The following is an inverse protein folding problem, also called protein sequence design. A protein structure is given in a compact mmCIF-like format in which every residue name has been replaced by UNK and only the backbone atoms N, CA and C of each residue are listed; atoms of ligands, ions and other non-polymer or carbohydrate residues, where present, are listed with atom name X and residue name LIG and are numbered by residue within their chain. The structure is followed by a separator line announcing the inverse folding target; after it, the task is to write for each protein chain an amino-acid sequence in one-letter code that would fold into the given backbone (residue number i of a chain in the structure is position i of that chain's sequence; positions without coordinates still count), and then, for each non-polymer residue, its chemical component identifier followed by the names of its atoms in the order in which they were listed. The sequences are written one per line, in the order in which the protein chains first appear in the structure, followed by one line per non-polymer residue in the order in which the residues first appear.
data_IF_316317881519
#
_entry.id   IF_316317881519
#
_cell.length_a   1.000
_cell.length_b   1.000
_cell.length_c   1.000
_cell.angle_alpha   90.00
_cell.angle_beta   90.00
_cell.angle_gamma   90.00
#
_symmetry.space_group_name_H-M   'P 1'
#
loop_
_entity.id
_entity.type
_entity.pdbx_description
1 polymer ?
#
# COMPACT_ATOMS: atom_id res chain seq x y z
N UNK A 1 9.71 -19.17 -5.75
CA UNK A 1 8.40 -19.45 -4.89
C UNK A 1 7.18 -18.30 -5.77
N UNK A 2 5.72 -19.08 -5.26
CA UNK A 2 4.87 -18.17 -6.18
C UNK A 2 4.17 -17.36 -5.02
N UNK A 3 3.54 -16.36 -5.47
CA UNK A 3 3.12 -15.51 -3.83
C UNK A 3 1.60 -16.24 -4.07
N UNK A 4 1.07 -16.27 -2.67
CA UNK A 4 -0.27 -16.58 -2.47
C UNK A 4 -1.12 -15.35 -2.49
N UNK A 5 -2.38 -16.02 -3.33
CA UNK A 5 -3.41 -14.59 -3.16
C UNK A 5 -4.57 -15.13 -2.37
N UNK A 6 -4.74 -13.45 -1.45
CA UNK A 6 -5.61 -13.82 -0.25
C UNK A 6 -7.09 -13.01 -1.10
N UNK A 7 -8.35 -13.61 -0.43
CA UNK A 7 -9.30 -12.78 -1.48
C UNK A 7 -10.25 -12.22 -0.11
N UNK A 8 -10.66 -11.03 -0.06
CA UNK A 8 -11.39 -9.95 1.05
C UNK A 8 -12.11 -10.84 1.67
N UNK A 9 -12.71 -11.55 1.27
CA UNK A 9 -13.44 -12.46 2.17
C UNK A 9 -12.81 -13.22 3.36
N UNK A 10 -11.59 -13.76 2.53
CA UNK A 10 -11.02 -14.58 3.91
C UNK A 10 -10.60 -13.41 4.57
N UNK A 11 -9.68 -12.37 4.21
CA UNK A 11 -9.96 -11.13 4.91
C UNK A 11 -10.34 -11.17 6.49
N UNK A 12 -12.09 -10.89 5.97
CA UNK A 12 -12.71 -10.85 6.55
C UNK A 12 -13.18 -11.69 7.71
N UNK A 13 -13.33 -13.01 7.15
CA UNK A 13 -13.79 -14.26 7.94
C UNK A 13 -12.65 -14.08 8.80
N UNK A 14 -11.26 -14.24 8.58
CA UNK A 14 -10.06 -14.52 9.77
C UNK A 14 -10.26 -13.70 11.02
N UNK A 15 -10.53 -12.07 10.24
CA UNK A 15 -10.71 -10.91 11.41
C UNK A 15 -11.72 -10.52 11.78
N UNK A 16 -13.10 -10.90 11.77
CA UNK A 16 -13.93 -10.85 12.10
C UNK A 16 -14.08 -11.01 13.96
N UNK A 17 -13.46 -12.06 14.00
CA UNK A 17 -12.85 -12.21 15.73
C UNK A 17 -11.29 -12.33 15.80
N UNK A 18 -10.63 -11.22 16.21
CA UNK A 18 -9.68 -11.48 16.41
C UNK A 18 -9.27 -11.76 18.13
N UNK A 19 -8.74 -13.15 17.68
CA UNK A 19 -7.92 -13.77 19.19
C UNK A 19 -6.78 -13.78 18.54
N UNK A 20 -5.94 -13.69 20.05
CA UNK A 20 -4.13 -14.22 19.70
C UNK A 20 -3.83 -15.07 18.73
N UNK A 21 -4.53 -16.33 18.75
CA UNK A 21 -4.49 -17.31 17.76
C UNK A 21 -4.19 -16.81 16.35
N UNK A 22 -5.22 -16.19 16.29
CA UNK A 22 -5.64 -15.73 15.05
C UNK A 22 -4.51 -14.80 14.47
N UNK A 23 -4.14 -13.18 15.41
CA UNK A 23 -3.34 -12.96 14.68
C UNK A 23 -1.87 -13.47 15.11
N UNK A 24 -1.43 -14.45 15.42
CA UNK A 24 -0.16 -15.26 15.33
C UNK A 24 -0.01 -15.81 14.09
N UNK A 25 -1.31 -16.37 13.79
CA UNK A 25 -1.29 -17.18 12.19
C UNK A 25 -1.19 -15.79 11.36
N UNK A 26 -1.41 -15.04 11.32
CA UNK A 26 -1.84 -13.61 10.30
C UNK A 26 -0.13 -13.44 9.89
N UNK A 27 0.93 -12.87 11.56
CA UNK A 27 1.65 -12.85 11.49
C UNK A 27 3.10 -13.95 10.94
N UNK A 28 2.39 -14.98 11.27
CA UNK A 28 3.57 -16.09 10.39
C UNK A 28 3.18 -16.28 9.24
N UNK A 29 2.26 -15.85 8.99
CA UNK A 29 1.54 -15.93 7.09
C UNK A 29 2.16 -14.82 6.51
N UNK A 30 2.21 -13.80 7.37
CA UNK A 30 3.11 -12.38 6.61
C UNK A 30 4.52 -12.34 6.50
N UNK A 31 5.23 -12.84 7.82
CA UNK A 31 6.37 -13.42 7.93
C UNK A 31 7.19 -14.05 6.98
N UNK A 32 6.26 -15.31 6.20
CA UNK A 32 6.38 -15.39 4.74
C UNK A 32 6.46 -15.27 3.53
N UNK A 33 4.88 -14.56 3.68
CA UNK A 33 5.09 -13.68 2.66
C UNK A 33 5.46 -12.27 1.87
N UNK A 34 5.78 -11.38 2.82
CA UNK A 34 6.49 -10.15 2.63
C UNK A 34 8.04 -10.09 2.13
N UNK A 35 8.40 -11.26 2.41
CA UNK A 35 9.88 -11.15 1.97
C UNK A 35 9.80 -11.38 0.83
N UNK A 36 9.17 -12.72 -0.03
CA UNK A 36 9.30 -12.81 -1.13
C UNK A 36 8.48 -11.85 -2.33
N UNK A 37 7.52 -11.34 -1.39
CA UNK A 37 6.93 -10.08 -2.30
C UNK A 37 7.62 -8.52 -2.45
N UNK A 38 8.43 -8.20 -1.27
CA UNK A 38 9.48 -7.11 -1.38
C UNK A 38 10.63 -7.81 -2.34
N UNK A 39 11.11 -8.93 -1.81
CA UNK A 39 12.63 -9.41 -2.76
C UNK A 39 12.02 -9.26 -4.00
N UNK A 40 10.77 -9.47 -4.49
CA UNK A 40 10.99 -8.91 -5.96
C UNK A 40 10.71 -8.16 -6.41
N UNK A 41 9.82 -6.95 -5.58
CA UNK A 41 9.83 -5.83 -6.10
C UNK A 41 11.14 -5.15 -5.94
N UNK A 42 12.27 -5.60 -5.29
CA UNK A 42 13.82 -4.64 -5.30
C UNK A 42 14.44 -5.13 -6.63
N UNK A 43 14.25 -6.38 -7.21
CA UNK A 43 14.90 -7.15 -8.51
C UNK A 43 13.99 -6.07 -9.34
N UNK A 44 12.70 -5.65 -9.52
CA UNK A 44 11.94 -5.02 -10.36
C UNK A 44 12.51 -3.31 -10.45
N UNK A 45 12.64 -2.63 -9.45
CA UNK A 45 13.16 -1.36 -9.33
C UNK A 45 14.84 -1.39 -9.68
N UNK A 46 15.19 -2.60 -9.57
CA UNK A 46 16.70 -2.90 -10.24
C UNK A 46 16.69 -2.91 -12.27
N UNK A 47 15.76 -3.38 -12.45
CA UNK A 47 15.54 -3.74 -13.61
C UNK A 47 14.87 -2.50 -14.27
N UNK A 48 14.47 -1.55 -13.72
CA UNK A 48 13.87 -0.14 -14.06
C UNK A 48 14.49 0.00 -15.50
N UNK A 49 13.75 0.19 -17.02
CA UNK A 49 14.67 0.54 -18.11
C UNK A 49 14.84 2.14 -18.36
N UNK A 50 15.80 2.27 -19.05
CA UNK A 50 16.35 3.47 -19.42
C UNK A 50 17.12 4.35 -18.43
N UNK A 51 17.61 3.75 -18.13
CA UNK A 51 18.54 4.21 -16.67
C UNK A 51 17.22 4.79 -15.62
N UNK A 52 16.17 4.59 -15.29
CA UNK A 52 15.63 4.81 -14.66
C UNK A 52 15.82 4.25 -12.78
N UNK A 53 16.54 3.22 -13.14
CA UNK A 53 16.49 2.51 -11.86
C UNK A 53 17.99 3.24 -11.32
N UNK A 54 18.44 3.75 -12.20
CA UNK A 54 19.77 4.64 -11.63
C UNK A 54 19.46 5.83 -10.71
N UNK A 55 18.56 6.56 -11.13
CA UNK A 55 18.02 8.28 -10.85
C UNK A 55 18.00 8.01 -9.46
N UNK A 56 18.86 9.09 -8.66
CA UNK A 56 18.91 9.27 -7.20
C UNK A 56 17.26 9.36 -6.24
N UNK A 57 16.39 9.90 -7.26
CA UNK A 57 14.94 9.61 -6.35
C UNK A 57 14.48 8.22 -6.26
N UNK A 58 14.90 7.15 -7.56
CA UNK A 58 15.01 5.88 -7.37
C UNK A 58 15.36 4.63 -6.42
N UNK A 59 16.99 5.43 -6.41
CA UNK A 59 17.74 4.84 -5.26
C UNK A 59 17.21 4.50 -4.17
N UNK A 60 17.03 5.95 -3.50
CA UNK A 60 16.16 6.13 -2.20
C UNK A 60 14.91 4.83 -2.14
N UNK A 61 14.44 4.37 -3.01
CA UNK A 61 13.10 3.47 -2.82
C UNK A 61 14.00 2.25 -3.22
N UNK A 62 15.04 2.07 -3.62
CA UNK A 62 15.67 0.27 -3.10
C UNK A 62 15.57 -0.35 -2.22
N UNK A 63 15.04 -1.24 -1.74
CA UNK A 63 14.93 -2.29 -0.64
C UNK A 63 16.12 -2.43 -0.25
N UNK A 64 17.17 -2.61 -0.41
CA UNK A 64 18.82 -2.67 0.30
C UNK A 64 18.49 -1.24 0.81
N UNK A 65 18.29 -0.31 0.67
CA UNK A 65 18.35 0.75 1.87
C UNK A 65 17.36 0.90 3.13
N UNK A 66 16.54 0.03 2.84
CA UNK A 66 15.07 -0.09 3.66
C UNK A 66 15.58 -1.44 5.21
N UNK A 67 15.96 -2.21 4.12
CA UNK A 67 16.55 -3.95 4.34
C UNK A 67 17.72 -3.80 5.03
N UNK A 68 17.87 -2.86 5.87
CA UNK A 68 19.32 -3.95 6.56
C UNK A 68 19.06 -5.17 7.11
N UNK A 69 19.06 -6.08 6.65
CA UNK A 69 18.66 -7.80 6.43
C UNK A 69 19.95 -8.17 7.65
N UNK A 70 19.92 -8.25 8.45
CA UNK A 70 20.53 -8.45 10.13
C UNK A 70 19.89 -8.53 11.31
N UNK A 71 18.55 -8.63 11.12
CA UNK A 71 17.65 -9.08 12.50
C UNK A 71 16.95 -10.29 12.13
N UNK A 72 18.17 -11.21 12.14
CA UNK A 72 17.43 -12.38 11.72
C UNK A 72 15.98 -12.71 12.12
N UNK A 73 15.24 -13.46 11.01
CA UNK A 73 14.04 -13.59 10.63
C UNK A 73 14.03 -15.26 11.18
N UNK A 74 14.05 -14.94 12.92
CA UNK A 74 13.24 -16.19 13.96
C UNK A 74 12.15 -16.61 13.65
N UNK A 75 11.65 -17.39 13.29
CA UNK A 75 10.09 -17.97 13.55
C UNK A 75 9.12 -17.20 14.22
N UNK A 76 8.10 -16.75 14.18
CA UNK A 76 7.79 -15.87 14.96
C UNK A 76 6.31 -17.70 15.61
N UNK A 77 6.55 -17.80 17.47
CA UNK A 77 6.15 -19.02 18.08
C UNK A 77 5.28 -18.36 18.37
N UNK A 78 5.31 -17.10 19.84
CA UNK A 78 4.18 -16.67 20.62
C UNK A 78 3.62 -15.14 20.07
N UNK A 79 2.97 -14.68 21.34
CA UNK A 79 2.07 -13.50 20.86
C UNK A 79 3.79 -12.36 21.39
N UNK A 80 4.81 -12.26 22.08
CA UNK A 80 5.85 -11.78 22.14
C UNK A 80 6.47 -11.36 20.76
N UNK A 81 6.90 -12.41 20.38
CA UNK A 81 7.22 -12.52 18.88
C UNK A 81 6.78 -11.86 17.72
N UNK A 82 5.05 -12.10 17.52
CA UNK A 82 3.89 -11.28 16.99
C UNK A 82 3.75 -9.85 17.00
N UNK A 83 3.78 -10.20 18.37
CA UNK A 83 3.58 -8.24 18.60
C UNK A 83 4.71 -7.10 18.18
N UNK A 84 6.44 -7.96 18.42
CA UNK A 84 7.56 -6.94 17.77
C UNK A 84 7.95 -7.34 16.05
N UNK A 85 7.07 -8.44 15.65
CA UNK A 85 7.24 -8.33 14.41
C UNK A 85 5.78 -7.15 13.84
N UNK A 86 4.87 -7.04 14.61
CA UNK A 86 4.06 -6.52 13.93
C UNK A 86 4.62 -4.39 14.32
N UNK A 87 4.94 -4.35 14.77
CA UNK A 87 5.76 -3.25 15.31
C UNK A 87 6.64 -3.17 14.14
N UNK A 88 7.80 -4.23 13.74
CA UNK A 88 8.62 -3.85 12.73
C UNK A 88 8.13 -3.92 11.01
N UNK A 89 7.08 -4.45 11.03
CA UNK A 89 5.77 -4.54 9.73
C UNK A 89 5.02 -3.09 9.60
N UNK A 90 4.83 -2.30 10.44
CA UNK A 90 4.16 -0.88 11.07
C UNK A 90 5.09 0.07 10.43
N UNK A 91 6.42 -0.09 11.29
CA UNK A 91 7.35 0.83 10.63
C UNK A 91 7.44 0.74 8.97
N UNK A 92 7.60 -0.47 8.72
CA UNK A 92 7.67 -0.45 7.17
C UNK A 92 6.81 -0.25 6.11
N UNK A 93 5.37 -0.26 6.48
CA UNK A 93 4.00 0.53 6.38
C UNK A 93 4.54 2.20 6.29
N UNK A 94 5.12 2.41 7.36
CA UNK A 94 5.49 4.13 7.27
C UNK A 94 6.43 4.63 6.44
N UNK A 95 7.84 3.57 6.29
CA UNK A 95 8.84 4.01 5.76
C UNK A 95 8.34 4.20 4.27
N UNK A 96 7.27 2.98 3.78
CA UNK A 96 6.59 2.79 2.33
C UNK A 96 5.76 4.37 1.78
N UNK A 97 5.07 5.08 2.38
CA UNK A 97 4.36 6.20 2.25
C UNK A 97 5.38 7.22 1.53
N UNK A 98 6.84 7.22 1.23
CA UNK A 98 7.32 8.24 0.12
C UNK A 98 7.69 7.79 -1.33
N UNK A 99 6.99 6.03 -1.18
CA UNK A 99 7.34 5.37 -2.57
C UNK A 99 6.78 6.24 -3.94
N UNK A 100 5.85 6.45 -3.50
CA UNK A 100 5.29 7.24 -4.64
C UNK A 100 5.75 8.49 -5.02
N UNK A 101 5.72 9.46 -4.23
CA UNK A 101 6.29 10.98 -4.76
C UNK A 101 8.26 10.19 -5.43
N UNK A 102 8.70 9.49 -4.53
CA UNK A 102 10.45 9.23 -4.84
C UNK A 102 10.03 8.66 -6.37
N UNK A 103 9.25 7.66 -6.79
CA UNK A 103 8.89 7.24 -7.84
C UNK A 103 8.70 8.18 -8.81
N UNK A 104 7.69 9.06 -8.94
CA UNK A 104 7.22 10.22 -9.54
C UNK A 104 8.67 11.07 -10.02
N UNK A 105 9.18 11.86 -8.68
CA UNK A 105 10.53 12.61 -9.08
C UNK A 105 11.77 11.72 -9.58
N UNK A 106 11.83 10.34 -9.67
CA UNK A 106 12.68 9.61 -10.25
C UNK A 106 12.32 10.12 -12.07
N UNK A 107 10.94 9.41 -12.84
CA UNK A 107 10.58 10.23 -13.79
C UNK A 107 10.47 11.09 -13.85
N UNK A 108 10.48 12.40 -13.16
CA UNK A 108 10.58 13.66 -13.70
C UNK A 108 12.06 13.99 -14.51
N UNK A 109 13.54 13.38 -13.33
CA UNK A 109 14.46 13.21 -13.48
C UNK A 109 14.97 12.40 -14.59
N UNK A 110 14.37 11.44 -15.22
CA UNK A 110 14.47 10.68 -16.72
C UNK A 110 13.97 11.48 -18.14
N UNK A 111 12.81 12.48 -17.88
CA UNK A 111 12.23 13.13 -18.45
C UNK A 111 12.99 14.29 -19.09
N UNK A 112 14.24 15.27 -17.72
CA UNK A 112 14.96 15.79 -18.49
C UNK A 112 16.12 15.71 -18.72
N UNK A 113 16.55 14.22 -18.89
CA UNK A 113 18.17 13.62 -18.90
C UNK A 113 17.35 13.15 -20.90
N UNK A 114 16.10 12.64 -21.42
CA UNK A 114 15.96 12.20 -22.32
C UNK A 114 15.39 13.55 -23.33
N UNK A 115 15.70 14.63 -22.89
CA UNK A 115 15.17 15.54 -23.29
C UNK A 115 13.84 15.51 -24.25
N UNK A 116 12.95 14.69 -23.64
CA UNK A 116 11.44 13.92 -24.31
C UNK A 116 10.41 14.26 -23.19
N UNK A 117 9.16 15.48 -24.02
CA UNK A 117 8.55 15.25 -23.61
C UNK A 117 7.34 13.90 -23.32
N UNK A 118 7.81 13.25 -24.37
CA UNK A 118 7.29 11.51 -24.52
C UNK A 118 7.48 10.55 -23.47
N UNK A 119 8.55 10.72 -22.85
CA UNK A 119 8.67 9.51 -21.67
C UNK A 119 7.03 9.28 -21.18
N UNK A 120 6.14 10.16 -21.22
CA UNK A 120 5.05 9.94 -20.78
C UNK A 120 4.23 8.98 -22.04
N UNK A 121 5.05 8.48 -22.84
CA UNK A 121 4.73 8.00 -24.47
C UNK A 121 5.38 6.06 -23.80
N UNK A 122 6.14 6.04 -23.40
CA UNK A 122 6.89 4.99 -22.77
C UNK A 122 6.01 4.02 -22.05
N UNK A 123 5.47 2.88 -23.11
CA UNK A 123 4.63 1.44 -22.47
C UNK A 123 5.39 1.23 -21.20
N UNK A 124 6.69 0.55 -21.70
CA UNK A 124 7.40 -0.12 -20.95
C UNK A 124 7.38 0.45 -19.29
N UNK A 125 7.53 1.75 -19.58
CA UNK A 125 7.30 2.64 -17.56
C UNK A 125 5.80 2.46 -17.28
N UNK A 126 5.00 2.79 -18.21
CA UNK A 126 3.52 2.51 -17.69
C UNK A 126 3.45 0.99 -17.22
N UNK A 127 3.47 0.21 -17.88
CA UNK A 127 3.40 -1.28 -17.49
C UNK A 127 4.47 -1.78 -16.06
N UNK A 128 5.79 -1.16 -16.39
CA UNK A 128 6.32 -0.69 -15.07
C UNK A 128 5.50 -0.89 -13.95
N UNK A 129 5.32 0.74 -13.83
CA UNK A 129 4.82 1.42 -12.54
C UNK A 129 3.12 0.32 -12.59
N UNK A 130 2.02 0.06 -13.16
CA UNK A 130 1.32 -0.47 -13.04
C UNK A 130 1.56 -1.41 -11.95
N UNK A 131 2.29 -2.41 -12.51
CA UNK A 131 2.76 -3.87 -11.84
C UNK A 131 3.56 -4.09 -10.24
N UNK A 132 3.99 -2.67 -10.40
CA UNK A 132 4.47 -1.93 -9.30
C UNK A 132 3.86 -1.58 -7.95
N UNK A 133 3.18 -0.73 -8.53
CA UNK A 133 2.10 -0.19 -8.02
C UNK A 133 0.76 -1.03 -7.41
N UNK A 134 0.76 -2.02 -8.39
CA UNK A 134 -0.83 -3.13 -7.67
C UNK A 134 0.18 -3.90 -6.62
N UNK A 135 1.09 -4.78 -6.88
CA UNK A 135 1.70 -5.11 -5.63
C UNK A 135 1.98 -4.50 -4.70
N UNK A 136 2.67 -3.08 -4.15
CA UNK A 136 2.61 -2.19 -3.20
C UNK A 136 1.62 -2.02 -2.82
N UNK A 137 -0.01 -1.61 -3.14
CA UNK A 137 -1.14 -1.95 -2.93
C UNK A 137 -1.62 -3.27 -2.00
N UNK A 138 -1.48 -4.28 -2.93
CA UNK A 138 -1.29 -6.47 -2.08
C UNK A 138 -0.66 -5.89 -1.23
N UNK A 139 0.87 -5.46 -1.13
CA UNK A 139 1.42 -5.17 0.29
C UNK A 139 0.86 -4.65 1.33
N UNK A 140 0.54 -3.74 0.86
CA UNK A 140 0.05 -1.94 1.96
C UNK A 140 -1.58 -2.83 2.60
N UNK A 141 -1.94 -3.81 1.80
CA UNK A 141 -2.89 -4.45 2.39
C UNK A 141 -2.94 -5.27 3.25
N UNK A 142 -2.09 -5.80 3.01
CA UNK A 142 -1.78 -7.57 3.77
C UNK A 142 -1.36 -6.67 5.26
N UNK A 143 -0.24 -5.80 5.46
CA UNK A 143 0.54 -5.23 6.53
C UNK A 143 -1.03 -4.42 7.06
N UNK A 144 -1.37 -3.21 6.17
CA UNK A 144 -2.93 -2.50 6.95
C UNK A 144 -3.63 -3.61 7.65
N UNK A 145 -4.20 -4.41 6.80
CA UNK A 145 -5.56 -5.58 7.83
C UNK A 145 -4.42 -6.07 8.86
N UNK A 146 -3.91 -6.45 9.07
CA UNK A 146 -3.38 -7.07 10.13
C UNK A 146 -2.70 -6.16 11.54
N UNK A 147 -2.02 -5.00 10.99
CA UNK A 147 -1.93 -3.65 12.02
C UNK A 147 -2.92 -3.64 12.61
N UNK A 148 -4.11 -3.41 11.65
CA UNK A 148 -5.48 -2.66 11.76
C UNK A 148 -6.30 -3.52 13.18
N UNK A 149 -6.09 -4.56 12.91
CA UNK A 149 -6.72 -5.57 13.74
C UNK A 149 -6.19 -5.94 15.29
N UNK A 150 -5.32 -5.07 14.92
CA UNK A 150 -4.84 -4.81 16.75
C UNK A 150 -5.13 -3.26 17.26
N UNK A 151 -5.33 -2.41 16.50
CA UNK A 151 -6.50 -1.40 16.96
C UNK A 151 -7.30 -1.65 18.39
N UNK A 152 -6.57 -0.59 19.05
CA UNK A 152 -7.52 -0.89 20.27
C UNK A 152 -8.76 -0.46 20.86
N UNK A 153 -9.11 0.61 19.89
CA UNK A 153 -10.28 1.35 19.22
C UNK A 153 -10.28 1.08 18.02
N UNK A 154 -10.86 0.19 17.88
CA UNK A 154 -11.20 -0.31 16.06
C UNK A 154 -12.79 1.06 15.63
N UNK A 155 -12.86 0.92 14.19
CA UNK A 155 -13.71 1.60 13.90
C UNK A 155 -14.93 0.81 13.81
N UNK A 156 -15.92 1.51 14.38
CA UNK A 156 -17.53 0.39 14.27
C UNK A 156 -17.54 -0.11 12.69
N UNK A 157 -17.95 -1.35 12.66
CA UNK A 157 -18.13 -1.80 11.51
C UNK A 157 -16.71 -2.06 10.31
N UNK A 158 -16.08 -1.80 10.66
CA UNK A 158 -14.33 -2.24 10.71
C UNK A 158 -13.76 -3.42 10.87
N UNK A 159 -13.51 -4.45 9.70
CA UNK A 159 -12.38 -5.56 10.38
C UNK A 159 -11.38 -4.57 9.75
N UNK A 160 -9.98 -4.58 10.58
CA UNK A 160 -8.91 -3.93 10.65
C UNK A 160 -8.93 -2.75 9.46
N UNK A 161 -9.12 -3.02 8.08
CA UNK A 161 -9.18 -1.84 7.30
C UNK A 161 -10.23 -2.08 6.29
N UNK A 162 -10.94 -3.21 6.61
CA UNK A 162 -12.43 -3.56 5.72
C UNK A 162 -13.70 -3.36 6.16
N UNK A 163 -14.15 -2.64 5.59
CA UNK A 163 -15.60 -1.41 6.34
C UNK A 163 -16.70 -2.33 5.64
N UNK A 164 -17.35 -3.03 6.76
CA UNK A 164 -18.65 -4.04 6.33
C UNK A 164 -19.78 -3.54 5.94
N UNK A 165 -19.70 -2.22 5.74
CA UNK A 165 -20.89 -1.80 5.23
C UNK A 165 -20.91 -0.27 4.87
N UNK A 166 -20.20 -0.08 3.63
CA UNK A 166 -19.60 0.72 2.91
C UNK A 166 -20.54 1.30 1.97
N UNK A 167 -20.57 2.41 1.76
CA UNK A 167 -21.87 3.31 1.49
C UNK A 167 -20.73 4.00 0.37
N UNK A 168 -20.87 3.76 -1.29
CA UNK A 168 -20.03 4.54 -1.92
C UNK A 168 -20.97 6.02 -2.23
N UNK A 169 -21.73 6.48 -1.65
CA UNK A 169 -21.98 7.58 -1.71
C UNK A 169 -21.34 8.57 -0.77
N UNK A 170 -21.22 7.92 0.54
CA UNK A 170 -20.29 8.74 1.18
C UNK A 170 -18.94 8.87 1.12
N UNK A 171 -18.04 7.84 0.29
CA UNK A 171 -16.70 7.79 -0.49
C UNK A 171 -16.79 8.56 -1.16
N UNK A 172 -18.01 8.73 -2.00
CA UNK A 172 -17.55 9.70 -3.27
C UNK A 172 -18.34 11.12 -2.49
N UNK A 173 -18.75 11.24 -1.10
CA UNK A 173 -19.01 12.93 -1.39
C UNK A 173 -17.42 13.07 -0.50
N UNK A 174 -17.36 12.75 0.59
CA UNK A 174 -15.57 12.88 1.33
C UNK A 174 -14.57 12.85 -0.04
N UNK A 175 -14.44 11.81 -1.16
CA UNK A 175 -13.20 12.35 -1.93
C UNK A 175 -13.79 13.75 -2.77
N UNK A 176 -15.12 13.93 -2.65
CA UNK A 176 -15.46 15.44 -3.56
C UNK A 176 -14.80 16.13 -2.93
N UNK A 177 -15.50 16.77 -1.40
CA UNK A 177 -14.78 17.11 -0.30
C UNK A 177 -13.61 17.83 -0.26
N UNK A 178 -13.07 16.92 0.00
CA UNK A 178 -11.10 16.80 0.02
C UNK A 178 -11.01 17.42 -1.56
N UNK A 179 -11.25 17.17 -2.76
CA UNK A 179 -10.46 17.97 -3.78
C UNK A 179 -11.30 19.37 -4.13
N UNK A 180 -12.29 19.59 -3.65
CA UNK A 180 -13.16 21.16 -3.45
C UNK A 180 -12.34 21.69 -2.26
N UNK A 181 -11.63 20.95 -1.71
CA UNK A 181 -11.07 21.64 -0.36
C UNK A 181 -9.81 22.17 -0.85
N UNK A 182 -8.83 20.87 -1.71
CA UNK A 182 -7.54 21.69 -1.99
C UNK A 182 -8.36 22.65 -3.96
N UNK A 183 -9.20 22.49 -4.23
CA UNK A 183 -9.60 23.86 -5.10
C UNK A 183 -9.85 25.24 -4.81
N UNK A 184 -10.68 24.77 -3.75
CA UNK A 184 -10.64 26.22 -2.92
C UNK A 184 -9.48 27.15 -2.18
N UNK A 185 -8.66 26.10 -1.40
CA UNK A 185 -7.31 26.80 -1.71
C UNK A 185 -6.44 27.71 -2.49
N UNK A 186 -6.58 26.78 -3.82
CA UNK A 186 -5.12 27.01 -4.71
C UNK A 186 -6.00 27.88 -5.65
N UNK A 187 -7.69 28.40 -6.20
CA UNK A 187 -8.29 28.89 -6.93
C UNK A 187 -9.20 29.56 -5.96
N UNK A 188 -9.31 29.87 -4.90
CA UNK A 188 -10.48 30.49 -4.47
C UNK A 188 -11.87 29.92 -4.44
N UNK A 189 -12.45 29.28 -5.64
CA UNK A 189 -13.41 28.50 -6.14
C UNK A 189 -13.34 26.76 -6.52
N UNK A 190 -14.30 26.34 -6.24
CA UNK A 190 -14.51 24.93 -6.39
C UNK A 190 -15.72 24.90 -7.21
N UNK A 191 -15.76 23.78 -8.50
CA UNK A 191 -16.98 23.37 -8.76
C UNK A 191 -18.27 22.60 -7.63
N UNK A 192 -19.64 22.66 -7.98
CA UNK A 192 -20.69 21.95 -6.73
C UNK A 192 -20.47 20.65 -7.83
N UNK A 193 -20.57 19.78 -6.74
CA UNK A 193 -20.39 18.34 -7.06
C UNK A 193 -22.20 17.33 -6.93
N UNK A 194 -23.10 17.26 -7.65
CA UNK A 194 -24.16 16.86 -7.45
C UNK A 194 -23.65 15.16 -7.56
N UNK A 195 -23.96 13.91 -6.36
CA UNK A 195 -23.68 13.24 -6.75
C UNK A 195 -25.06 12.39 -6.69
N UNK A 196 -25.53 10.97 -7.52
CA UNK A 196 -26.33 10.84 -7.77
C UNK A 196 -26.49 8.84 -7.67
N UNK A 197 -27.59 8.48 -7.12
CA UNK A 197 -27.57 7.40 -6.45
C UNK A 197 -28.44 6.77 -5.32
N UNK A 198 -28.70 5.86 -4.81
CA UNK A 198 -29.33 5.38 -3.42
C UNK A 198 -28.55 5.92 -2.47
N UNK A 199 -29.44 6.79 -1.40
CA UNK A 199 -27.72 7.28 -0.84
C UNK A 199 -28.06 6.40 0.63
N UNK A 200 -28.82 5.46 0.73
CA UNK A 200 -29.06 4.51 1.50
C UNK A 200 -28.37 2.74 1.20
N UNK A 201 -27.66 2.65 -0.08
CA UNK A 201 -26.94 1.51 -0.40
C UNK A 201 -26.09 1.11 -0.01
N UNK A 202 -25.26 0.19 0.64
CA UNK A 202 -24.22 -0.36 1.23
C UNK A 202 -23.65 -1.53 1.39
N UNK A 203 -22.69 -1.74 0.99
CA UNK A 203 -22.22 -3.07 0.86
C UNK A 203 -20.98 -3.71 1.50
N UNK A 204 -20.47 -4.72 2.15
CA UNK A 204 -19.65 -5.20 3.10
C UNK A 204 -17.88 -5.33 1.88
#
# INVERSE_FOLDING_TARGET
MKQNGVSLRYMMEFGARPTEKNLLLSAQFLHKELPVRIARRAIELESLPFGLSQKPAVLKVLPCAWFGVHSGCRYIKDCKDELAFTQMIKMIKVRHNNVVPAMALGVQQLKRDINCKAVSELEEIHRFLDRFYMSRIGIRMLIGQHVGLHDPDPEPGCIGQINTRLSPMQVARTASEDARSICFREYGSAPEVDIYGDPNFTFP
#
